data_IF_444309286231
#
_entry.id   IF_444309286231
#
_cell.length_a   1.000
_cell.length_b   1.000
_cell.length_c   1.000
_cell.angle_alpha   90.00
_cell.angle_beta   90.00
_cell.angle_gamma   90.00
#
_symmetry.space_group_name_H-M   'P 1'
#
loop_
_entity.id
_entity.type
_entity.pdbx_description
1 polymer ?
#
# COMPACT_ATOMS: atom_id res chain seq x y z
N UNK A 1 22.76 -2.25 -14.88
CA UNK A 1 21.88 -2.59 -15.13
C UNK A 1 21.10 -2.37 -13.67
N UNK A 2 21.70 -3.18 -12.55
CA UNK A 2 21.22 -3.40 -12.06
C UNK A 2 20.45 -1.65 -10.28
N UNK A 3 21.04 -0.46 -10.76
CA UNK A 3 20.47 0.13 -10.65
C UNK A 3 19.67 0.85 -10.74
N UNK A 4 19.08 0.33 -12.55
CA UNK A 4 17.95 0.97 -12.86
C UNK A 4 16.63 0.08 -12.50
N UNK A 5 16.99 -1.14 -12.84
CA UNK A 5 15.84 -2.01 -11.49
C UNK A 5 15.59 -1.80 -10.45
N UNK A 6 16.60 -1.26 -9.42
CA UNK A 6 16.28 -0.67 -7.96
C UNK A 6 15.78 0.63 -7.77
N UNK A 7 15.49 1.63 -9.21
CA UNK A 7 15.39 2.66 -9.03
C UNK A 7 13.69 2.41 -9.57
N UNK A 8 13.52 1.39 -10.44
CA UNK A 8 11.98 1.32 -11.09
C UNK A 8 11.10 0.64 -9.80
N UNK A 9 11.56 -0.34 -9.01
CA UNK A 9 10.99 -1.07 -7.91
C UNK A 9 10.83 -0.06 -6.59
N UNK A 10 11.69 0.91 -6.39
CA UNK A 10 11.80 2.62 -5.54
C UNK A 10 10.17 2.98 -5.88
N UNK A 11 10.10 3.15 -7.08
CA UNK A 11 9.36 4.17 -7.68
C UNK A 11 8.05 3.68 -8.08
N UNK A 12 7.51 2.05 -7.88
CA UNK A 12 6.60 1.34 -7.80
C UNK A 12 6.05 1.42 -7.04
N UNK A 13 7.17 0.85 -5.49
CA UNK A 13 6.88 1.19 -3.97
C UNK A 13 6.63 2.71 -3.75
N UNK A 14 6.85 3.68 -4.20
CA UNK A 14 6.85 5.06 -3.99
C UNK A 14 4.90 5.34 -4.56
N UNK A 15 4.54 4.78 -5.67
CA UNK A 15 3.70 4.80 -6.07
C UNK A 15 2.05 4.21 -4.59
N UNK A 16 2.53 2.83 -4.46
CA UNK A 16 1.66 1.85 -3.84
C UNK A 16 1.59 2.65 -2.68
N UNK A 17 2.55 3.24 -2.14
CA UNK A 17 2.46 4.10 -0.59
C UNK A 17 1.47 5.43 -0.84
N UNK A 18 1.41 6.11 -2.14
CA UNK A 18 0.56 7.21 -2.17
C UNK A 18 -0.94 6.62 -1.99
N UNK A 19 -1.13 5.24 -3.22
CA UNK A 19 -2.30 4.59 -3.10
C UNK A 19 -2.92 4.27 -1.83
N UNK A 20 -2.13 3.71 -1.03
CA UNK A 20 -2.34 3.43 0.17
C UNK A 20 -2.92 4.42 1.21
N UNK A 21 -2.05 5.77 1.05
CA UNK A 21 -2.85 7.38 1.80
C UNK A 21 -3.70 7.41 0.76
N UNK A 22 -3.90 7.34 0.08
CA UNK A 22 -5.53 7.79 -0.59
C UNK A 22 -6.71 7.11 -0.42
N UNK A 23 -6.35 5.34 -0.15
CA UNK A 23 -7.35 4.87 0.72
C UNK A 23 -7.60 5.19 2.60
N UNK A 24 -6.52 5.22 2.64
CA UNK A 24 -6.82 5.82 4.13
C UNK A 24 -7.86 7.19 4.11
N UNK A 25 -7.15 8.28 3.77
CA UNK A 25 -7.87 9.02 3.35
C UNK A 25 -9.27 9.07 3.06
N UNK A 26 -9.78 8.21 1.67
CA UNK A 26 -10.96 7.93 1.68
C UNK A 26 -11.69 7.06 3.08
N UNK A 27 -11.03 6.18 3.33
CA UNK A 27 -11.73 5.77 4.49
C UNK A 27 -12.05 6.55 5.93
N UNK A 28 -10.95 7.70 6.21
CA UNK A 28 -11.42 8.48 6.87
C UNK A 28 -12.67 8.98 6.61
N UNK A 29 -12.72 9.48 5.51
CA UNK A 29 -13.99 10.91 4.74
C UNK A 29 -14.92 9.87 4.82
N UNK A 30 -15.29 8.99 4.41
CA UNK A 30 -16.23 7.70 4.97
C UNK A 30 -16.73 7.24 6.39
N UNK A 31 -16.21 7.80 7.43
CA UNK A 31 -15.62 7.53 8.60
C UNK A 31 -17.20 8.47 9.12
N UNK A 32 -16.10 9.70 8.40
CA UNK A 32 -16.90 11.03 9.25
C UNK A 32 -18.38 11.50 8.41
N UNK A 33 -18.15 10.74 7.25
CA UNK A 33 -19.60 11.02 6.41
C UNK A 33 -20.85 10.07 7.33
N UNK A 34 -20.28 8.85 7.99
CA UNK A 34 -21.41 7.77 8.57
C UNK A 34 -21.52 6.81 7.19
N UNK A 35 -20.70 6.78 6.75
CA UNK A 35 -20.86 5.48 5.21
C UNK A 35 -21.07 4.35 6.03
N UNK A 36 -21.84 3.33 5.24
CA UNK A 36 -22.09 1.53 5.39
C UNK A 36 -20.52 0.94 6.11
N UNK A 37 -20.94 0.49 6.70
CA UNK A 37 -20.04 -0.40 7.44
C UNK A 37 -19.15 -1.61 6.42
N UNK A 38 -20.17 -2.38 5.70
CA UNK A 38 -19.54 -3.07 4.71
C UNK A 38 -18.71 -2.45 3.65
N UNK A 39 -19.16 -0.82 3.27
CA UNK A 39 -18.47 -0.33 2.19
C UNK A 39 -16.93 0.26 2.35
N UNK A 40 -16.37 0.48 4.07
CA UNK A 40 -15.40 0.87 4.69
C UNK A 40 -14.73 -0.27 5.10
N UNK A 41 -15.11 -1.78 5.71
CA UNK A 41 -14.53 -3.13 5.32
C UNK A 41 -13.95 -3.42 4.21
N UNK A 42 -14.82 -3.28 2.83
CA UNK A 42 -14.37 -3.43 1.43
C UNK A 42 -13.15 -2.43 1.29
N UNK A 43 -12.96 -1.30 1.68
CA UNK A 43 -12.15 -0.39 1.45
C UNK A 43 -10.50 -0.72 2.43
N UNK A 44 -11.01 -1.19 3.93
CA UNK A 44 -10.02 -1.44 4.39
C UNK A 44 -9.31 -2.73 3.98
N UNK A 45 -10.08 -3.69 3.43
CA UNK A 45 -9.41 -5.14 2.59
C UNK A 45 -8.62 -4.63 1.10
N UNK A 46 -8.90 -3.90 0.43
CA UNK A 46 -8.31 -3.42 -0.44
C UNK A 46 -7.05 -2.31 -0.06
N UNK A 47 -7.17 -1.46 0.87
CA UNK A 47 -5.46 -1.45 1.65
C UNK A 47 -4.81 -1.92 2.53
N UNK A 48 -5.69 -2.88 3.07
CA UNK A 48 -4.77 -4.40 3.36
C UNK A 48 -3.71 -4.63 2.03
N UNK A 49 -4.44 -5.07 1.22
CA UNK A 49 -3.83 -5.82 -0.38
C UNK A 49 -2.74 -5.11 -0.60
N UNK A 50 -2.80 -4.06 -0.95
CA UNK A 50 -1.81 -2.88 -0.98
C UNK A 50 -0.62 -2.63 -0.17
N UNK A 51 -0.60 -2.72 1.01
CA UNK A 51 0.21 -3.52 2.23
C UNK A 51 0.79 -4.21 1.88
N UNK A 52 0.25 -5.56 1.32
CA UNK A 52 0.95 -6.57 1.59
C UNK A 52 1.53 -7.02 0.28
N UNK A 53 1.66 -5.90 -0.77
CA UNK A 53 2.15 -6.30 -2.31
C UNK A 53 3.50 -5.23 -2.09
N UNK A 54 3.38 -4.04 -0.94
CA UNK A 54 4.23 -3.33 -0.53
C UNK A 54 5.33 -4.12 0.37
N UNK A 55 4.54 -4.89 0.94
CA UNK A 55 6.12 -5.77 2.17
C UNK A 55 6.35 -6.42 0.89
N UNK A 56 5.72 -7.57 0.29
CA UNK A 56 6.39 -8.33 -1.14
C UNK A 56 7.87 -7.53 -2.06
N UNK A 57 7.03 -5.77 -2.40
CA UNK A 57 8.24 -5.67 -2.88
C UNK A 57 9.45 -5.22 -2.26
N UNK A 58 9.29 -4.60 -1.08
CA UNK A 58 9.86 -4.55 0.30
C UNK A 58 10.99 -5.35 0.52
N UNK A 59 10.74 -6.89 0.54
CA UNK A 59 11.24 -8.03 1.00
C UNK A 59 12.45 -8.51 -0.46
N UNK A 60 11.77 -7.77 -1.74
CA UNK A 60 12.69 -7.97 -2.58
C UNK A 60 13.99 -6.86 -2.72
N UNK A 61 14.01 -5.70 -2.36
CA UNK A 61 14.77 -4.75 -2.15
C UNK A 61 15.32 -5.27 -0.96
N UNK A 62 15.18 -5.79 -0.33
CA UNK A 62 15.16 -6.03 1.11
C UNK A 62 15.36 -7.44 1.64
N UNK A 63 16.34 -8.23 0.99
CA UNK A 63 16.13 -9.58 1.24
C UNK A 63 16.48 -10.20 2.30
N UNK A 64 17.07 -8.90 3.70
CA UNK A 64 18.35 -9.77 4.93
C UNK A 64 17.48 -8.58 6.06
N UNK A 65 16.87 -8.68 6.60
CA UNK A 65 16.34 -8.11 7.80
C UNK A 65 15.25 -8.62 8.40
N UNK A 66 14.77 -9.94 7.97
CA UNK A 66 13.82 -10.82 8.69
C UNK A 66 14.08 -12.36 8.81
N UNK A 67 15.39 -12.78 9.49
CA UNK A 67 15.53 -14.35 9.48
C UNK A 67 15.63 -14.02 11.50
#
# INVERSE_FOLDING_TARGET
>A
MADQEQADVRLALARLRQEHEDYDAAINAMIQVGCDALRIQRMKKKKLALKDKMSQLEDQIIPDIIA
#
